data_IF_704428343005
#
_entry.id   IF_704428343005
#
_cell.length_a   1.000
_cell.length_b   1.000
_cell.length_c   1.000
_cell.angle_alpha   90.00
_cell.angle_beta   90.00
_cell.angle_gamma   90.00
#
_symmetry.space_group_name_H-M   'P 1'
#
loop_
_entity.id
_entity.type
_entity.pdbx_description
1 polymer ?
#
# COMPACT_ATOMS: atom_id res chain seq x y z
N UNK A 1 -22.75 -47.95 -40.58
CA UNK A 1 -22.70 -47.05 -39.81
C UNK A 1 -21.40 -46.66 -39.38
N UNK A 2 -21.23 -45.34 -39.97
CA UNK A 2 -19.82 -44.93 -39.94
C UNK A 2 -19.54 -44.95 -38.54
N UNK A 3 -18.18 -45.55 -37.71
CA UNK A 3 -17.70 -44.74 -36.52
C UNK A 3 -17.38 -43.66 -37.15
N UNK A 4 -18.05 -42.42 -36.48
CA UNK A 4 -17.54 -40.80 -36.76
C UNK A 4 -16.25 -41.47 -35.88
N UNK A 5 -15.53 -40.80 -35.78
CA UNK A 5 -13.70 -40.43 -35.36
C UNK A 5 -14.49 -39.68 -34.54
N UNK A 6 -14.22 -39.30 -33.20
CA UNK A 6 -14.27 -38.61 -32.44
C UNK A 6 -13.13 -37.76 -32.56
N UNK A 7 -13.54 -36.62 -33.79
CA UNK A 7 -12.17 -35.97 -33.89
C UNK A 7 -11.67 -34.87 -32.41
N UNK A 8 -10.50 -35.60 -32.18
CA UNK A 8 -9.98 -34.24 -30.87
C UNK A 8 -9.82 -33.00 -31.20
N UNK A 9 -10.90 -32.71 -30.12
CA UNK A 9 -11.26 -31.12 -30.69
C UNK A 9 -10.28 -30.22 -30.29
N UNK A 10 -9.15 -31.07 -29.51
CA UNK A 10 -8.25 -30.15 -29.16
C UNK A 10 -7.27 -30.35 -30.15
N UNK A 11 -7.14 -30.91 -30.96
CA UNK A 11 -5.92 -31.60 -32.51
C UNK A 11 -6.84 -30.72 -32.72
N UNK A 12 -7.48 -30.50 -33.47
CA UNK A 12 -8.30 -29.87 -34.73
C UNK A 12 -8.56 -28.20 -34.40
N UNK A 13 -8.13 -27.83 -32.35
CA UNK A 13 -8.41 -26.16 -33.45
C UNK A 13 -7.20 -25.85 -32.75
N UNK A 14 -5.73 -27.01 -32.17
CA UNK A 14 -4.14 -26.38 -32.36
C UNK A 14 -4.13 -26.33 -34.01
N UNK A 15 -4.81 -27.34 -34.41
CA UNK A 15 -4.53 -27.00 -36.65
C UNK A 15 -5.27 -25.67 -36.82
N UNK A 16 -5.84 -25.38 -36.27
CA UNK A 16 -6.41 -24.26 -36.84
C UNK A 16 -5.83 -23.37 -36.68
N UNK A 17 -5.19 -23.15 -35.28
CA UNK A 17 -4.36 -22.19 -34.42
C UNK A 17 -3.18 -22.11 -35.44
N UNK A 18 -2.63 -23.04 -35.41
CA UNK A 18 -1.14 -23.09 -36.52
C UNK A 18 -1.08 -23.00 -37.76
N UNK A 19 -2.86 -23.18 -38.15
CA UNK A 19 -2.68 -22.28 -39.74
C UNK A 19 -3.15 -20.84 -39.68
N UNK A 20 -3.42 -20.31 -38.68
CA UNK A 20 -3.64 -18.83 -38.52
C UNK A 20 -2.38 -18.07 -38.04
N UNK A 21 -1.92 -18.53 -36.78
CA UNK A 21 -0.74 -17.67 -36.95
C UNK A 21 1.17 -17.80 -37.05
N UNK A 22 2.05 -17.38 -37.01
CA UNK A 22 3.06 -17.54 -37.39
C UNK A 22 3.34 -18.29 -36.29
N UNK A 23 5.00 -18.92 -36.56
CA UNK A 23 5.43 -19.98 -35.54
C UNK A 23 6.22 -18.71 -34.50
N UNK A 24 6.32 -17.72 -34.48
CA UNK A 24 7.04 -17.13 -33.58
C UNK A 24 5.41 -16.03 -32.40
N UNK A 25 4.42 -16.35 -33.26
CA UNK A 25 3.06 -15.90 -32.62
C UNK A 25 2.50 -17.29 -31.53
N UNK A 26 2.81 -18.36 -32.29
CA UNK A 26 2.40 -19.49 -31.56
C UNK A 26 3.41 -20.23 -31.59
N UNK A 27 3.63 -20.74 -29.86
CA UNK A 27 5.07 -21.53 -29.53
C UNK A 27 4.51 -22.64 -28.78
N UNK A 28 4.44 -23.91 -29.51
CA UNK A 28 3.87 -24.99 -28.74
C UNK A 28 4.73 -25.59 -27.73
N UNK A 29 4.74 -26.33 -26.36
CA UNK A 29 5.59 -26.32 -25.40
C UNK A 29 6.26 -27.81 -26.11
N UNK A 30 7.54 -28.28 -26.34
CA UNK A 30 8.42 -29.07 -26.61
C UNK A 30 7.74 -30.19 -26.12
N UNK A 31 7.32 -30.00 -24.11
CA UNK A 31 6.92 -31.31 -23.10
C UNK A 31 5.52 -31.95 -23.03
N UNK A 32 4.54 -30.78 -23.83
CA UNK A 32 3.35 -31.46 -24.23
C UNK A 32 2.66 -30.67 -25.66
N UNK A 33 2.10 -30.82 -26.28
CA UNK A 33 1.23 -30.83 -27.68
C UNK A 33 0.61 -29.29 -27.14
N UNK A 34 -0.41 -29.75 -25.82
CA UNK A 34 -1.70 -29.35 -25.75
C UNK A 34 -1.53 -28.09 -24.79
N UNK A 35 -0.12 -27.90 -24.47
CA UNK A 35 0.31 -26.66 -23.91
C UNK A 35 1.48 -25.93 -24.77
N UNK A 36 1.35 -24.44 -25.01
CA UNK A 36 1.43 -23.17 -26.25
C UNK A 36 1.39 -21.89 -25.47
N UNK A 37 2.04 -21.34 -25.73
CA UNK A 37 2.02 -19.39 -25.68
C UNK A 37 1.80 -18.78 -27.05
N UNK A 38 0.33 -18.02 -27.06
CA UNK A 38 0.04 -17.31 -28.44
C UNK A 38 -0.30 -16.03 -28.22
N UNK A 39 1.09 -15.22 -28.50
CA UNK A 39 1.47 -14.02 -28.40
C UNK A 39 0.70 -13.04 -29.45
N UNK A 40 -0.30 -11.82 -28.90
CA UNK A 40 -0.27 -11.06 -29.77
C UNK A 40 -0.09 -9.42 -29.50
N UNK A 41 -0.09 -8.73 -30.61
CA UNK A 41 0.05 -7.15 -30.47
C UNK A 41 -0.89 -6.37 -31.10
N UNK A 42 -2.04 -6.31 -30.12
CA UNK A 42 -2.97 -5.27 -30.11
C UNK A 42 -2.63 -3.80 -30.24
N UNK A 43 -3.18 -3.18 -31.11
CA UNK A 43 -3.10 -1.55 -30.61
C UNK A 43 -4.34 -0.66 -30.44
N UNK A 44 -4.19 -0.51 -29.16
CA UNK A 44 -5.11 0.66 -28.45
C UNK A 44 -5.52 1.35 -29.40
N UNK A 45 -6.74 2.20 -29.83
CA UNK A 45 -7.58 2.73 -30.09
C UNK A 45 -7.01 4.39 -30.22
N UNK A 46 -6.53 4.75 -29.76
CA UNK A 46 -5.50 6.02 -29.27
C UNK A 46 -4.47 6.03 -28.71
N UNK A 47 -3.81 5.01 -28.93
CA UNK A 47 -2.40 4.83 -28.51
C UNK A 47 -1.76 4.70 -29.64
N UNK A 48 -0.32 5.04 -29.96
CA UNK A 48 0.58 5.16 -30.55
C UNK A 48 2.07 3.86 -30.52
N UNK A 49 1.51 2.91 -29.15
CA UNK A 49 2.38 1.93 -29.05
C UNK A 49 1.82 0.66 -29.13
N UNK A 50 1.69 -0.58 -29.59
CA UNK A 50 0.97 -1.42 -29.69
C UNK A 50 1.52 -2.59 -28.39
N UNK A 51 0.82 -3.36 -27.51
CA UNK A 51 0.63 -3.75 -26.15
C UNK A 51 1.06 -5.67 -26.81
N UNK A 52 2.22 -6.21 -26.69
CA UNK A 52 2.31 -7.29 -26.47
C UNK A 52 1.90 -8.05 -25.25
N UNK A 53 0.57 -8.66 -26.07
CA UNK A 53 0.09 -9.69 -24.38
C UNK A 53 0.64 -11.29 -25.54
N UNK A 54 0.80 -11.75 -24.54
CA UNK A 54 1.02 -13.47 -24.49
C UNK A 54 -0.01 -14.38 -23.66
N UNK A 55 -0.40 -15.26 -24.05
CA UNK A 55 -1.78 -15.87 -23.60
C UNK A 55 -0.96 -17.52 -23.56
N UNK A 56 -0.68 -18.07 -22.13
CA UNK A 56 -0.40 -19.17 -21.71
C UNK A 56 -1.81 -20.17 -21.77
N UNK A 57 -1.35 -20.86 -22.89
CA UNK A 57 -2.65 -22.06 -22.62
C UNK A 57 -2.25 -23.71 -22.15
N UNK A 58 -2.87 -24.05 -22.14
CA UNK A 58 -3.29 -25.73 -21.65
C UNK A 58 -4.58 -26.51 -21.69
N UNK A 59 -4.48 -26.99 -22.69
CA UNK A 59 -6.27 -27.36 -23.12
C UNK A 59 -5.75 -29.16 -22.56
N UNK A 60 -6.99 -29.00 -21.38
CA UNK A 60 -7.32 -30.35 -20.52
C UNK A 60 -7.84 -31.76 -21.33
N UNK A 61 -7.53 -32.91 -20.80
CA UNK A 61 -7.84 -33.95 -21.90
C UNK A 61 -9.55 -34.18 -21.77
N UNK A 62 -9.99 -33.67 -20.81
CA UNK A 62 -11.72 -33.40 -20.95
C UNK A 62 -11.73 -32.23 -21.59
N UNK A 63 -11.40 -31.52 -22.54
CA UNK A 63 -11.49 -30.23 -23.25
C UNK A 63 -12.31 -30.75 -24.52
N UNK A 64 -14.26 -29.79 -25.14
CA UNK A 64 -14.45 -28.64 -24.47
C UNK A 64 -14.99 -28.81 -23.39
N UNK A 65 -15.25 -29.61 -22.41
CA UNK A 65 -16.35 -30.36 -21.51
C UNK A 65 -15.70 -29.71 -20.26
N UNK A 66 -14.30 -29.39 -19.94
CA UNK A 66 -13.41 -28.63 -19.23
C UNK A 66 -12.70 -27.59 -19.94
N UNK A 67 -13.20 -26.62 -19.41
CA UNK A 67 -12.31 -25.36 -19.99
C UNK A 67 -10.72 -25.24 -20.19
N UNK A 68 -9.99 -24.50 -20.49
CA UNK A 68 -8.61 -24.04 -20.89
C UNK A 68 -8.29 -23.74 -20.08
N UNK A 69 -6.88 -23.92 -19.09
CA UNK A 69 -6.14 -23.01 -18.12
C UNK A 69 -5.59 -22.18 -19.00
N UNK A 70 -5.70 -21.14 -18.73
CA UNK A 70 -5.02 -19.59 -19.49
C UNK A 70 -4.01 -19.01 -18.64
N UNK A 71 -3.00 -18.65 -18.85
CA UNK A 71 -2.75 -17.21 -17.91
C UNK A 71 -2.13 -16.49 -18.85
N UNK A 72 -2.16 -14.90 -18.74
CA UNK A 72 -1.59 -13.72 -19.03
C UNK A 72 -0.23 -13.05 -19.28
N UNK A 73 0.45 -13.07 -19.61
CA UNK A 73 1.44 -12.27 -19.27
C UNK A 73 1.54 -10.90 -20.28
N UNK A 74 1.52 -9.80 -20.09
CA UNK A 74 2.52 -8.96 -20.14
C UNK A 74 3.33 -7.95 -20.07
N UNK A 75 3.86 -6.80 -20.74
CA UNK A 75 5.33 -5.82 -20.23
C UNK A 75 4.65 -5.06 -20.01
N UNK A 76 3.68 -4.35 -20.68
CA UNK A 76 3.26 -2.74 -20.81
C UNK A 76 1.84 -3.27 -20.32
N UNK A 77 1.06 -3.95 -19.67
CA UNK A 77 -0.53 -4.06 -18.72
C UNK A 77 0.31 -3.94 -17.19
N UNK A 78 0.09 -2.95 -16.60
CA UNK A 78 0.22 -3.14 -14.93
C UNK A 78 -0.43 -4.19 -14.36
N UNK A 79 0.07 -4.31 -13.52
CA UNK A 79 -1.07 -5.89 -12.76
C UNK A 79 -2.11 -6.13 -12.74
N UNK A 80 -2.90 -4.75 -12.19
CA UNK A 80 -4.16 -4.63 -11.91
C UNK A 80 -5.40 -4.63 -13.42
N UNK A 81 -4.36 -4.09 -14.65
CA UNK A 81 -4.65 -4.06 -15.78
C UNK A 81 -4.49 -5.62 -16.06
N UNK A 82 -3.63 -6.05 -16.35
CA UNK A 82 -3.99 -7.52 -16.12
C UNK A 82 -4.57 -8.37 -15.15
N UNK A 83 -4.94 -7.88 -14.29
CA UNK A 83 -5.61 -9.36 -13.44
C UNK A 83 -7.02 -8.79 -13.92
N UNK A 84 -7.60 -7.56 -14.38
CA UNK A 84 -8.68 -7.04 -14.61
C UNK A 84 -9.11 -8.05 -15.91
N UNK A 85 -7.93 -8.05 -16.96
CA UNK A 85 -8.16 -8.44 -18.50
C UNK A 85 -8.13 -9.71 -17.96
N UNK A 86 -7.65 -10.48 -17.12
CA UNK A 86 -7.55 -12.32 -16.57
C UNK A 86 -9.44 -12.59 -15.83
N UNK A 87 -9.77 -11.43 -15.15
CA UNK A 87 -10.84 -11.81 -14.47
C UNK A 87 -11.71 -11.73 -15.55
N UNK A 88 -12.15 -11.05 -16.85
CA UNK A 88 -12.97 -10.41 -17.89
C UNK A 88 -12.96 -11.61 -18.55
N UNK A 89 -11.70 -12.43 -18.80
CA UNK A 89 -11.23 -13.51 -20.11
C UNK A 89 -12.21 -15.05 -18.66
N UNK A 90 -11.73 -15.07 -17.65
CA UNK A 90 -11.59 -16.27 -17.11
C UNK A 90 -14.00 -15.53 -16.75
N UNK A 91 -14.42 -14.74 -16.96
CA UNK A 91 -15.42 -14.92 -16.99
C UNK A 91 -15.99 -14.94 -18.27
N UNK A 92 -15.79 -14.54 -19.76
CA UNK A 92 -16.22 -14.33 -20.63
C UNK A 92 -16.26 -16.39 -21.25
N UNK A 93 -14.67 -16.90 -20.66
CA UNK A 93 -14.94 -18.37 -21.13
C UNK A 93 -16.08 -19.02 -20.22
N UNK A 94 -16.26 -18.77 -19.23
CA UNK A 94 -17.36 -19.54 -18.28
C UNK A 94 -18.75 -19.20 -19.08
N UNK A 95 -18.55 -18.18 -19.74
CA UNK A 95 -20.49 -17.87 -20.59
C UNK A 95 -19.86 -18.74 -21.52
N UNK A 96 -18.91 -18.80 -22.51
CA UNK A 96 -18.47 -18.85 -23.92
C UNK A 96 -18.73 -21.05 -23.67
N UNK A 97 -18.62 -21.20 -22.23
CA UNK A 97 -18.64 -23.14 -22.31
C UNK A 97 -19.99 -23.29 -22.15
N UNK A 98 -20.86 -22.37 -21.67
CA UNK A 98 -22.18 -22.96 -21.34
C UNK A 98 -23.09 -22.67 -23.17
N UNK A 99 -22.33 -21.83 -23.74
CA UNK A 99 -23.17 -21.87 -25.11
C UNK A 99 -22.56 -23.14 -26.27
N UNK A 100 -21.28 -23.87 -25.89
CA UNK A 100 -20.98 -25.32 -26.61
C UNK A 100 -20.53 -24.43 -27.91
N UNK A 101 -19.74 -22.94 -28.28
CA UNK A 101 -18.58 -22.82 -29.19
C UNK A 101 -17.28 -24.12 -29.70
N UNK A 102 -17.10 -24.14 -30.76
CA UNK A 102 -16.55 -25.39 -31.43
C UNK A 102 -14.33 -24.73 -30.66
N UNK A 103 -14.51 -23.40 -30.70
CA UNK A 103 -13.53 -23.07 -31.00
C UNK A 103 -13.07 -22.01 -29.46
N UNK A 104 -12.81 -22.08 -28.08
CA UNK A 104 -12.80 -21.35 -27.53
C UNK A 104 -11.55 -20.32 -27.51
N UNK A 105 -10.47 -20.96 -27.66
CA UNK A 105 -9.04 -20.03 -27.73
C UNK A 105 -9.03 -19.24 -28.50
N UNK A 106 -9.63 -19.28 -29.90
CA UNK A 106 -9.92 -18.09 -31.18
C UNK A 106 -11.15 -17.17 -30.62
N UNK A 107 -11.72 -17.73 -29.61
CA UNK A 107 -13.19 -17.06 -29.20
C UNK A 107 -12.48 -16.10 -28.56
N UNK A 108 -11.98 -16.40 -27.01
CA UNK A 108 -10.66 -15.84 -26.12
C UNK A 108 -9.72 -15.35 -26.22
N UNK A 109 -9.05 -15.14 -27.62
CA UNK A 109 -8.21 -14.22 -28.36
C UNK A 109 -8.86 -13.19 -28.72
N UNK A 110 -10.12 -13.06 -29.57
CA UNK A 110 -10.50 -12.56 -30.43
C UNK A 110 -11.30 -11.30 -29.28
N UNK A 111 -11.56 -11.85 -28.06
CA UNK A 111 -12.57 -11.08 -27.15
C UNK A 111 -11.12 -10.14 -26.38
N UNK A 112 -10.06 -10.92 -26.14
CA UNK A 112 -8.57 -9.66 -25.49
C UNK A 112 -8.34 -9.48 -26.47
N UNK A 113 -8.57 -9.09 -27.66
CA UNK A 113 -7.88 -8.15 -28.75
C UNK A 113 -9.23 -7.10 -28.87
N UNK A 114 -10.08 -7.24 -28.83
CA UNK A 114 -11.15 -6.23 -28.80
C UNK A 114 -11.17 -5.53 -27.53
N UNK A 115 -11.07 -6.39 -26.18
CA UNK A 115 -10.94 -5.52 -25.09
C UNK A 115 -9.87 -4.70 -25.06
N UNK A 116 -8.71 -4.96 -25.23
CA UNK A 116 -7.43 -3.84 -25.66
C UNK A 116 -7.77 -2.59 -26.14
N UNK A 117 -8.19 -3.41 -27.29
CA UNK A 117 -8.31 -1.73 -29.02
C UNK A 117 -9.45 -0.94 -28.31
N UNK A 118 -10.02 -1.09 -27.65
CA UNK A 118 -11.68 -0.68 -27.00
C UNK A 118 -11.29 0.11 -25.62
N UNK A 119 -11.21 -1.08 -24.93
CA UNK A 119 -11.21 -0.64 -23.58
C UNK A 119 -9.87 0.35 -22.77
N UNK A 120 -9.28 0.07 -23.53
CA UNK A 120 -7.42 0.28 -22.82
C UNK A 120 -6.72 1.36 -23.70
N UNK A 121 -7.67 2.29 -24.11
CA UNK A 121 -7.61 3.26 -25.31
C UNK A 121 -7.58 4.87 -24.38
N UNK A 122 -8.02 4.32 -22.76
CA UNK A 122 -9.02 5.60 -22.05
C UNK A 122 -7.46 5.80 -20.99
N UNK A 123 -6.41 5.03 -20.30
CA UNK A 123 -5.67 4.54 -19.84
C UNK A 123 -4.57 5.36 -19.96
N UNK A 124 -3.91 6.47 -19.45
CA UNK A 124 -2.64 7.45 -19.43
C UNK A 124 -1.93 6.04 -19.83
N UNK A 125 -1.25 6.09 -20.43
CA UNK A 125 0.29 5.20 -20.43
C UNK A 125 1.30 5.74 -20.06
N UNK A 126 1.22 6.42 -19.27
CA UNK A 126 1.92 7.26 -17.88
C UNK A 126 0.96 7.08 -16.27
N UNK A 127 1.41 6.10 -15.76
CA UNK A 127 1.49 5.98 -14.31
C UNK A 127 0.08 5.59 -13.68
N UNK A 128 -0.42 5.36 -13.47
CA UNK A 128 -1.36 4.53 -12.32
C UNK A 128 -2.77 4.16 -12.17
N UNK A 129 -3.29 3.31 -12.59
CA UNK A 129 -4.40 2.24 -12.38
C UNK A 129 -5.50 3.11 -11.72
N UNK A 130 -6.43 2.78 -12.13
CA UNK A 130 -8.14 2.24 -11.30
C UNK A 130 -9.21 3.75 -11.20
N UNK A 131 -10.37 3.98 -11.89
CA UNK A 131 -10.96 2.49 -11.30
C UNK A 131 -12.45 2.58 -12.87
N UNK A 132 -13.01 1.05 -12.96
CA UNK A 132 -14.38 1.24 -13.15
C UNK A 132 -15.40 0.48 -11.72
N UNK A 133 -16.01 0.74 -11.47
CA UNK A 133 -16.89 0.08 -10.82
C UNK A 133 -17.92 -0.32 -11.32
N UNK A 134 -18.79 -1.60 -10.73
CA UNK A 134 -19.86 -2.08 -10.44
C UNK A 134 -20.11 -1.62 -9.26
N UNK A 135 -21.14 -1.90 -8.73
CA UNK A 135 -22.14 -1.38 -7.48
C UNK A 135 -21.62 -1.83 -6.21
N UNK A 136 -20.89 -2.96 -5.72
CA UNK A 136 -20.31 -3.70 -4.75
C UNK A 136 -18.84 -2.88 -4.41
N UNK A 137 -18.05 -2.59 -5.55
CA UNK A 137 -17.03 -2.12 -5.61
C UNK A 137 -17.34 -0.98 -5.71
N UNK A 138 -18.66 -0.08 -5.65
CA UNK A 138 -18.69 1.42 -5.57
C UNK A 138 -18.80 1.44 -3.96
N UNK A 139 -19.66 0.84 -3.20
CA UNK A 139 -18.98 1.48 -2.05
C UNK A 139 -17.92 1.08 -1.27
N UNK A 140 -17.09 -0.04 -1.71
CA UNK A 140 -16.02 -0.13 -1.52
C UNK A 140 -15.05 1.13 -2.03
N UNK A 141 -14.74 1.41 -2.92
CA UNK A 141 -14.16 2.47 -3.83
C UNK A 141 -14.29 3.52 -3.68
N UNK A 142 -15.92 4.12 -2.56
CA UNK A 142 -16.21 5.29 -2.10
C UNK A 142 -15.82 5.30 -0.37
N UNK A 143 -15.65 3.90 0.06
CA UNK A 143 -15.18 4.29 0.99
C UNK A 143 -13.38 4.28 0.92
N UNK A 144 -13.04 3.61 -0.27
CA UNK A 144 -11.67 4.05 -0.68
C UNK A 144 -10.98 5.26 -0.88
N UNK A 145 -12.47 5.98 -2.11
CA UNK A 145 -11.97 7.06 -2.63
C UNK A 145 -12.29 8.43 -1.54
N UNK A 146 -13.15 7.95 -0.32
CA UNK A 146 -13.54 8.78 0.96
C UNK A 146 -12.43 8.92 1.84
N UNK A 147 -11.42 7.47 2.22
CA UNK A 147 -10.43 7.41 2.77
C UNK A 147 -9.21 8.05 2.22
N UNK A 148 -9.04 7.69 0.47
CA UNK A 148 -8.12 8.43 -0.17
C UNK A 148 -8.06 10.15 -0.45
N UNK A 149 -9.29 10.49 -0.65
CA UNK A 149 -9.73 11.76 -0.21
C UNK A 149 -10.00 12.55 1.66
N UNK A 150 -10.01 11.96 2.15
CA UNK A 150 -9.68 12.44 3.11
C UNK A 150 -8.33 12.39 3.94
N UNK A 151 -7.49 10.86 3.89
CA UNK A 151 -6.02 10.78 4.35
C UNK A 151 -4.92 11.40 3.15
N UNK A 152 -5.46 12.40 1.94
CA UNK A 152 -4.71 12.91 1.07
C UNK A 152 -4.05 14.27 1.95
N UNK A 153 -4.56 14.41 2.97
CA UNK A 153 -4.60 15.97 3.59
C UNK A 153 -3.19 15.93 4.85
N UNK A 154 -2.63 15.31 4.67
CA UNK A 154 -1.51 14.77 6.00
C UNK A 154 -0.04 13.94 5.16
N UNK A 155 0.46 14.33 6.22
CA UNK A 155 2.09 13.22 6.11
C UNK A 155 2.26 12.35 7.14
N UNK A 156 2.45 11.48 7.19
CA UNK A 156 2.54 10.32 8.64
C UNK A 156 3.48 9.84 8.90
N UNK A 157 3.80 9.30 10.19
CA UNK A 157 4.94 8.51 10.81
C UNK A 157 4.63 7.58 11.46
N UNK A 158 4.70 6.52 11.48
CA UNK A 158 4.04 5.55 12.41
C UNK A 158 5.29 4.50 12.39
N UNK A 159 5.41 4.38 14.09
CA UNK A 159 6.74 3.64 14.70
C UNK A 159 6.35 2.23 14.87
N UNK A 160 6.66 1.49 14.49
CA UNK A 160 6.04 -0.19 15.12
C UNK A 160 7.41 -1.09 15.79
N UNK A 161 6.77 -1.80 16.37
CA UNK A 161 7.38 -3.14 17.37
C UNK A 161 7.20 -4.07 15.79
N UNK A 162 8.16 -4.67 14.96
CA UNK A 162 8.14 -5.99 14.43
C UNK A 162 8.53 -7.32 14.90
N UNK A 163 8.37 -7.79 15.73
CA UNK A 163 9.47 -9.15 16.60
C UNK A 163 9.54 -9.99 15.12
N UNK A 164 8.49 -10.44 14.12
CA UNK A 164 8.69 -11.11 13.12
C UNK A 164 9.39 -10.87 11.86
N UNK A 165 9.97 -9.74 11.83
CA UNK A 165 10.77 -9.46 10.59
C UNK A 165 11.90 -10.13 10.32
N UNK A 166 12.54 -10.71 11.64
CA UNK A 166 14.00 -11.29 11.38
C UNK A 166 14.22 -12.62 11.86
N UNK A 167 12.69 -13.46 11.91
CA UNK A 167 12.82 -15.08 12.93
C UNK A 167 13.23 -15.77 11.65
N UNK A 168 14.01 -16.62 12.01
CA UNK A 168 15.35 -17.18 10.94
C UNK A 168 14.44 -18.27 9.78
N UNK A 169 13.24 -18.53 9.11
CA UNK A 169 13.07 -19.07 8.73
C UNK A 169 12.67 -18.50 7.17
N UNK A 170 13.17 -17.41 7.26
CA UNK A 170 13.86 -16.87 6.06
C UNK A 170 14.85 -15.91 5.58
N UNK A 171 15.80 -17.28 6.30
CA UNK A 171 17.13 -16.75 5.54
C UNK A 171 17.30 -17.16 4.03
N UNK A 172 16.57 -17.86 3.61
CA UNK A 172 16.91 -18.07 2.03
C UNK A 172 14.99 -17.32 1.10
N UNK A 173 15.08 -16.25 1.83
CA UNK A 173 13.87 -16.13 0.95
C UNK A 173 14.65 -13.81 0.35
N UNK A 174 13.68 -13.58 -0.71
CA UNK A 174 13.86 -12.24 -1.18
C UNK A 174 14.40 -11.43 0.05
N UNK A 175 15.20 -10.18 -0.61
CA UNK A 175 15.43 -9.01 0.68
C UNK A 175 13.79 -8.55 1.12
N UNK A 176 13.70 -8.77 1.98
CA UNK A 176 12.59 -8.32 3.39
C UNK A 176 12.44 -6.89 2.64
N UNK A 177 13.64 -5.82 3.06
CA UNK A 177 13.12 -4.63 2.09
C UNK A 177 12.81 -4.28 0.50
N UNK A 178 13.06 -5.10 -0.54
CA UNK A 178 12.91 -5.48 -1.86
C UNK A 178 11.57 -5.53 -1.34
N UNK A 179 10.85 -6.31 -1.05
CA UNK A 179 9.98 -6.84 -0.82
C UNK A 179 8.78 -5.92 -0.64
N UNK A 180 9.29 -5.05 0.73
CA UNK A 180 8.35 -3.92 1.19
C UNK A 180 8.43 -2.88 0.61
N UNK A 181 9.78 -2.34 -0.43
CA UNK A 181 9.34 -1.45 -1.10
C UNK A 181 8.82 -1.78 -2.76
N UNK A 182 8.67 -3.07 -3.53
CA UNK A 182 7.95 -3.52 -4.46
C UNK A 182 6.21 -3.67 -3.86
N UNK A 183 6.24 -3.77 -2.92
CA UNK A 183 4.49 -3.64 -2.11
C UNK A 183 4.40 -2.53 -1.88
N UNK A 184 4.85 -0.92 -1.78
CA UNK A 184 4.52 0.57 -1.84
C UNK A 184 4.55 1.10 -3.15
N UNK A 185 6.13 0.53 -4.18
CA UNK A 185 5.92 0.99 -5.17
C UNK A 185 4.89 0.18 -6.19
N UNK A 186 4.84 -1.10 -5.93
CA UNK A 186 3.49 -1.54 -7.13
C UNK A 186 2.16 -1.20 -6.21
N UNK A 187 1.79 -0.99 -5.78
CA UNK A 187 0.89 -0.55 -5.03
C UNK A 187 0.81 1.32 -5.17
N UNK A 188 1.51 2.13 -6.03
CA UNK A 188 1.08 3.41 -5.98
C UNK A 188 1.38 4.46 -4.49
N UNK A 189 2.16 3.55 -3.44
CA UNK A 189 1.59 4.64 -1.88
C UNK A 189 2.95 5.30 -2.15
N UNK A 190 2.25 6.56 -1.79
CA UNK A 190 3.34 7.92 -1.40
C UNK A 190 4.30 7.29 -0.58
N UNK A 191 5.06 6.10 -0.01
CA UNK A 191 5.87 6.32 1.22
C UNK A 191 6.99 6.64 0.52
N UNK A 192 7.57 7.41 1.62
CA UNK A 192 8.88 8.45 1.33
C UNK A 192 9.98 8.16 2.19
N UNK A 193 9.14 7.49 3.40
CA UNK A 193 10.32 7.06 4.21
C UNK A 193 10.53 5.41 5.08
N UNK A 194 11.33 4.74 4.80
CA UNK A 194 10.81 3.46 5.58
C UNK A 194 12.17 3.41 6.12
N UNK A 195 12.71 3.25 7.45
CA UNK A 195 13.93 2.78 8.37
C UNK A 195 13.78 1.71 9.15
N UNK A 196 14.21 -0.02 9.00
CA UNK A 196 14.47 -0.70 9.82
C UNK A 196 15.29 -0.74 10.77
N UNK A 197 15.19 -1.26 12.08
CA UNK A 197 16.47 -1.03 12.92
C UNK A 197 16.32 -3.05 13.75
N UNK A 198 17.49 -3.26 13.63
CA UNK A 198 17.56 -4.09 14.84
C UNK A 198 16.70 -5.16 15.14
N UNK A 199 17.19 -6.23 15.89
CA UNK A 199 16.45 -7.56 16.63
C UNK A 199 15.92 -7.20 17.99
N UNK A 200 14.55 -7.22 18.19
CA UNK A 200 13.39 -7.46 17.17
C UNK A 200 13.15 -5.98 16.45
N UNK A 201 13.35 -6.60 15.17
CA UNK A 201 12.92 -5.33 14.05
C UNK A 201 12.32 -4.30 14.52
N UNK A 202 12.89 -2.66 14.74
CA UNK A 202 11.62 -1.43 14.71
C UNK A 202 11.49 -1.18 13.57
N UNK A 203 10.66 -0.68 12.88
CA UNK A 203 10.31 -0.48 12.02
C UNK A 203 9.92 1.20 11.70
N UNK A 204 10.05 1.96 11.08
CA UNK A 204 9.13 3.82 10.84
C UNK A 204 9.04 3.66 9.62
N UNK A 205 7.89 4.14 9.40
CA UNK A 205 7.13 4.37 7.82
C UNK A 205 6.69 6.06 7.74
N UNK A 206 7.16 6.47 6.71
CA UNK A 206 6.94 7.71 6.64
C UNK A 206 6.44 7.98 5.29
N UNK A 207 5.18 9.13 5.07
CA UNK A 207 4.64 8.83 3.87
C UNK A 207 3.64 10.23 3.74
N UNK A 208 2.83 9.94 2.70
CA UNK A 208 1.34 10.27 3.26
C UNK A 208 0.46 9.38 3.88
N UNK A 209 -0.38 10.51 4.73
CA UNK A 209 -1.27 9.56 5.53
C UNK A 209 -1.77 8.23 5.24
N UNK A 210 -3.16 8.77 4.13
CA UNK A 210 -3.62 7.53 3.41
C UNK A 210 -2.32 6.13 3.14
N UNK A 211 -1.60 6.59 2.52
CA UNK A 211 -0.33 5.75 1.81
C UNK A 211 0.14 5.17 2.94
N UNK A 212 0.33 5.85 4.37
CA UNK A 212 0.87 4.84 4.95
C UNK A 212 0.08 3.92 5.99
N UNK A 213 -1.36 4.21 6.15
CA UNK A 213 -2.14 3.59 6.40
C UNK A 213 -2.70 2.13 6.14
N UNK A 214 -2.45 2.72 4.37
CA UNK A 214 -3.06 1.52 3.55
C UNK A 214 -1.61 0.79 3.38
N UNK A 215 -0.46 1.20 3.63
CA UNK A 215 0.59 0.50 3.44
C UNK A 215 0.60 -0.50 4.70
N UNK A 216 0.37 0.32 6.07
CA UNK A 216 0.46 -0.57 7.48
C UNK A 216 -0.93 -1.93 7.22
N UNK A 217 -1.70 -1.58 6.53
CA UNK A 217 -2.90 -2.45 6.30
C UNK A 217 -2.39 -3.51 5.73
N UNK A 218 -1.83 -3.18 4.67
CA UNK A 218 -1.25 -4.19 3.93
C UNK A 218 -0.02 -5.43 4.30
N UNK A 219 0.84 -4.43 5.06
CA UNK A 219 1.69 -5.35 6.07
C UNK A 219 0.95 -6.09 6.85
N UNK A 220 0.20 -5.73 7.63
CA UNK A 220 -0.81 -6.53 8.50
C UNK A 220 -1.58 -7.72 8.21
N UNK A 221 -1.51 -7.51 6.41
CA UNK A 221 -2.59 -8.86 5.45
C UNK A 221 -1.97 -9.48 4.60
N UNK A 222 -1.81 -9.35 4.07
CA UNK A 222 -1.11 -9.39 2.88
C UNK A 222 0.51 -10.12 3.20
N UNK A 223 1.29 -9.28 3.57
CA UNK A 223 3.04 -9.91 4.11
C UNK A 223 2.47 -11.26 5.58
N UNK A 224 1.30 -10.94 6.57
CA UNK A 224 1.54 -11.80 7.55
C UNK A 224 0.77 -13.43 7.01
N UNK A 225 0.18 -13.09 6.06
CA UNK A 225 -0.93 -14.53 5.00
C UNK A 225 0.51 -15.83 5.25
N UNK A 226 1.79 -15.63 5.12
CA UNK A 226 2.92 -16.57 4.76
C UNK A 226 3.38 -16.49 6.38
N UNK A 227 2.71 -15.73 7.38
CA UNK A 227 3.51 -15.93 8.85
C UNK A 227 2.56 -16.86 9.38
N UNK A 228 3.21 -17.38 10.21
CA UNK A 228 2.51 -18.06 11.57
C UNK A 228 1.69 -17.43 12.76
N UNK A 229 0.38 -17.49 12.80
CA UNK A 229 -0.56 -16.22 13.45
C UNK A 229 0.51 -16.52 14.75
N UNK A 230 1.48 -17.06 15.46
CA UNK A 230 2.13 -16.43 16.71
C UNK A 230 2.80 -15.78 16.77
N UNK A 231 3.06 -15.50 15.27
CA UNK A 231 4.43 -14.65 14.56
C UNK A 231 3.97 -13.23 14.90
N UNK A 232 2.61 -13.21 14.21
CA UNK A 232 2.38 -11.72 13.67
C UNK A 232 1.64 -10.62 14.64
N UNK A 233 2.37 -10.51 15.52
CA UNK A 233 2.62 -9.36 16.32
C UNK A 233 3.42 -7.95 15.48
N UNK A 234 2.62 -7.21 15.23
CA UNK A 234 2.82 -5.96 15.11
C UNK A 234 2.51 -5.09 15.94
N UNK A 235 2.96 -4.70 16.83
CA UNK A 235 2.01 -3.19 17.51
C UNK A 235 2.81 -1.88 17.55
N UNK A 236 1.60 -1.18 16.97
CA UNK A 236 1.82 0.27 16.94
C UNK A 236 2.04 0.85 17.81
N UNK A 237 3.30 1.92 17.89
CA UNK A 237 3.40 2.41 19.33
C UNK A 237 3.61 3.69 19.28
N UNK A 238 3.80 4.33 18.30
CA UNK A 238 3.55 6.00 18.47
C UNK A 238 3.09 6.17 16.56
N UNK A 239 2.30 7.61 16.43
CA UNK A 239 1.83 7.58 15.11
C UNK A 239 1.81 9.33 15.50
N UNK A 240 2.57 9.64 14.74
CA UNK A 240 2.30 11.29 13.97
C UNK A 240 1.75 11.61 12.61
N UNK A 241 0.70 12.42 12.87
CA UNK A 241 -0.19 12.77 11.73
C UNK A 241 -0.27 14.41 11.38
N UNK A 242 0.87 14.81 10.95
CA UNK A 242 0.41 16.48 10.31
C UNK A 242 -0.28 16.51 8.94
N UNK A 243 -1.05 17.43 9.16
CA UNK A 243 -1.04 18.69 10.10
C UNK A 243 -1.62 18.81 11.33
N UNK A 244 -2.85 17.08 11.58
CA UNK A 244 -3.54 16.96 12.65
C UNK A 244 -2.96 17.43 13.82
N UNK A 245 -1.73 16.92 14.18
CA UNK A 245 -1.55 16.64 15.72
C UNK A 245 -0.89 18.37 15.48
N UNK A 246 -0.05 19.01 15.09
CA UNK A 246 0.11 20.11 15.47
C UNK A 246 -0.85 21.21 15.50
N UNK A 247 -1.97 21.38 14.82
CA UNK A 247 -2.57 21.93 14.89
C UNK A 247 -3.08 21.79 16.54
N UNK A 248 -3.73 20.33 17.08
CA UNK A 248 -3.93 20.06 17.99
C UNK A 248 -2.79 20.32 19.28
N UNK A 249 -1.57 20.30 18.80
CA UNK A 249 -0.71 20.62 19.86
C UNK A 249 -0.08 22.38 20.08
N UNK A 250 -0.61 23.13 18.79
CA UNK A 250 -0.62 24.52 18.83
C UNK A 250 -1.68 24.94 19.84
N UNK A 251 -3.17 24.23 19.66
CA UNK A 251 -4.19 24.68 20.20
C UNK A 251 -4.01 24.12 21.58
N UNK A 252 -3.76 23.04 22.04
CA UNK A 252 -3.60 22.62 23.21
C UNK A 252 -2.11 23.87 24.21
N UNK A 253 -1.25 24.33 23.06
CA UNK A 253 -0.76 25.60 23.91
C UNK A 253 -0.66 26.37 24.04
N UNK A 254 -1.85 27.19 23.27
CA UNK A 254 -3.04 28.11 23.81
C UNK A 254 -3.19 28.37 24.79
N UNK A 255 -4.42 27.16 24.74
CA UNK A 255 -4.84 26.80 26.42
C UNK A 255 -3.69 26.62 27.56
N UNK A 256 -3.10 26.35 27.10
CA UNK A 256 -2.36 26.19 28.38
C UNK A 256 -1.61 27.55 28.46
N UNK A 257 -1.37 28.20 27.67
CA UNK A 257 -1.08 29.84 28.27
C UNK A 257 -2.48 30.29 28.99
N UNK A 258 -3.40 30.69 28.27
CA UNK A 258 -4.66 31.28 28.73
C UNK A 258 -4.77 30.46 30.45
N UNK A 259 -4.67 29.04 30.61
CA UNK A 259 -4.74 28.79 31.79
C UNK A 259 -3.87 29.11 32.78
N UNK A 260 -2.65 29.49 32.59
CA UNK A 260 -1.63 29.98 32.91
C UNK A 260 -2.03 31.38 33.06
N UNK A 261 -2.18 32.07 32.66
CA UNK A 261 -2.51 33.64 32.76
C UNK A 261 -3.73 33.91 33.67
N UNK A 262 -4.44 33.13 34.08
CA UNK A 262 -5.22 32.70 35.10
C UNK A 262 -5.15 32.81 36.54
N UNK A 263 -5.66 33.71 36.53
CA UNK A 263 -5.36 33.91 38.15
C UNK A 263 -5.37 32.60 39.17
N UNK A 264 -4.45 32.52 40.18
CA UNK A 264 -4.40 31.68 41.36
C UNK A 264 -5.47 32.00 41.91
N UNK A 265 -6.25 30.45 42.51
CA UNK A 265 -7.24 30.78 43.45
C UNK A 265 -6.26 31.07 44.74
N UNK A 266 -6.56 31.94 45.69
CA UNK A 266 -5.76 32.23 47.15
C UNK A 266 -6.03 31.00 47.95
N UNK A 267 -4.63 30.73 48.35
CA UNK A 267 -4.44 29.07 49.23
C UNK A 267 -5.58 29.35 50.16
N UNK A 268 -5.94 28.12 50.25
CA UNK A 268 -7.59 28.11 51.64
C UNK A 268 -8.70 28.05 51.04
N UNK A 269 -9.22 28.59 49.26
CA UNK A 269 -9.96 29.03 48.64
C UNK A 269 -10.55 27.52 48.38
N UNK A 270 -10.14 26.58 47.97
CA UNK A 270 -10.03 25.19 47.14
C UNK A 270 -9.98 24.42 48.46
N UNK A 271 -10.65 22.84 48.40
CA UNK A 271 -10.26 22.14 48.95
C UNK A 271 -8.63 21.53 49.20
N UNK A 272 -7.96 21.00 49.73
CA UNK A 272 -6.48 20.96 49.91
C UNK A 272 -5.94 19.77 48.84
N UNK A 273 -6.88 18.45 48.41
CA UNK A 273 -6.77 18.07 47.32
C UNK A 273 -7.22 18.67 45.63
N UNK A 274 -7.55 19.79 45.79
CA UNK A 274 -8.40 20.04 44.18
C UNK A 274 -7.23 21.57 43.81
N UNK A 275 -6.50 21.87 45.14
CA UNK A 275 -5.73 22.92 45.02
C UNK A 275 -3.93 22.23 44.74
N UNK A 276 -3.88 21.00 45.16
CA UNK A 276 -2.78 20.27 44.93
C UNK A 276 -2.73 19.90 43.07
N UNK A 277 -4.37 19.29 42.62
CA UNK A 277 -3.97 19.15 41.26
C UNK A 277 -3.64 20.17 40.69
N UNK A 278 -4.33 21.55 40.75
CA UNK A 278 -4.54 22.26 39.72
C UNK A 278 -2.85 22.75 39.72
N UNK A 279 -2.45 22.80 40.69
CA UNK A 279 -0.62 23.41 41.18
C UNK A 279 0.46 22.13 40.25
N UNK A 280 -0.02 20.73 39.92
CA UNK A 280 0.48 20.12 39.56
C UNK A 280 -0.13 19.69 37.74
N UNK A 281 -1.48 20.37 37.51
CA UNK A 281 -1.50 20.77 36.38
C UNK A 281 -0.86 21.97 36.10
N UNK A 282 -0.92 23.00 36.44
CA UNK A 282 0.22 24.17 36.20
C UNK A 282 1.32 24.07 35.79
N UNK A 283 2.36 22.97 36.61
CA UNK A 283 3.35 22.50 36.51
C UNK A 283 3.89 21.60 34.76
N UNK A 284 2.97 20.74 35.06
CA UNK A 284 2.67 20.17 33.14
C UNK A 284 2.26 21.33 32.15
N UNK A 285 1.39 21.97 32.20
CA UNK A 285 1.73 23.23 31.33
C UNK A 285 2.59 24.10 31.18
N UNK A 286 3.19 24.20 32.31
CA UNK A 286 4.58 25.51 32.08
C UNK A 286 5.51 24.65 31.60
N UNK A 287 5.64 23.58 32.00
CA UNK A 287 6.54 22.03 30.77
C UNK A 287 6.11 22.39 29.53
N UNK A 288 4.72 21.74 29.23
CA UNK A 288 4.65 21.72 27.77
C UNK A 288 5.26 22.84 26.88
N UNK A 289 4.33 24.08 27.93
CA UNK A 289 4.89 25.51 27.13
C UNK A 289 6.24 25.25 26.78
N UNK A 290 7.39 24.89 27.48
CA UNK A 290 8.52 25.21 27.34
C UNK A 290 9.26 23.99 26.66
N UNK A 291 8.65 23.25 26.25
CA UNK A 291 8.86 21.83 25.31
C UNK A 291 8.75 22.34 24.23
N UNK A 292 7.52 23.18 23.83
CA UNK A 292 7.09 23.60 22.74
C UNK A 292 7.06 25.12 22.93
N UNK A 293 8.19 26.14 23.39
CA UNK A 293 8.12 27.54 23.45
C UNK A 293 8.94 27.82 21.50
N UNK A 294 9.48 26.48 20.62
CA UNK A 294 9.47 26.42 19.15
C UNK A 294 8.90 26.89 18.26
N UNK A 295 7.36 26.86 19.02
CA UNK A 295 6.43 27.11 17.81
C UNK A 295 6.77 28.15 17.02
N UNK A 296 6.08 28.13 16.15
CA UNK A 296 6.19 29.17 14.94
C UNK A 296 4.51 29.45 14.73
N UNK A 297 3.71 30.67 15.62
CA UNK A 297 2.67 30.72 15.17
C UNK A 297 2.40 31.78 14.12
N UNK A 298 1.83 32.14 13.14
CA UNK A 298 1.31 32.83 12.17
C UNK A 298 0.72 34.14 13.02
N UNK A 299 0.92 35.14 11.76
CA UNK A 299 0.53 36.76 12.70
C UNK A 299 -1.08 36.62 13.01
N UNK A 300 -1.51 36.83 14.07
CA UNK A 300 -2.81 36.56 14.42
C UNK A 300 -3.45 34.80 14.84
N UNK A 301 -2.39 34.01 14.52
CA UNK A 301 -3.24 32.46 14.80
C UNK A 301 -3.44 32.20 16.81
N UNK A 302 -2.39 32.56 17.35
CA UNK A 302 -2.44 32.63 18.61
C UNK A 302 -4.00 33.37 19.58
N UNK A 303 -4.60 34.55 18.67
CA UNK A 303 -5.66 35.29 18.97
C UNK A 303 -6.68 34.61 18.84
N UNK A 304 -7.09 34.08 17.43
CA UNK A 304 -7.66 33.25 17.06
C UNK A 304 -7.80 31.57 17.33
N UNK A 305 -6.87 31.09 18.23
CA UNK A 305 -7.25 30.19 18.96
C UNK A 305 -7.58 30.44 20.30
N UNK A 306 -7.26 31.74 20.87
CA UNK A 306 -7.57 31.53 22.20
C UNK A 306 -9.21 32.12 22.58
N UNK A 307 -9.95 32.02 21.37
CA UNK A 307 -11.17 32.15 21.27
C UNK A 307 -11.85 30.82 20.71
N UNK A 308 -11.52 29.61 19.54
CA UNK A 308 -11.87 29.10 19.12
C UNK A 308 -12.54 27.61 20.11
N UNK A 309 -13.41 27.27 19.66
CA UNK A 309 -13.80 25.54 19.88
C UNK A 309 -12.81 24.84 19.16
N UNK A 310 -12.36 23.33 19.46
CA UNK A 310 -11.64 22.80 18.95
C UNK A 310 -11.59 22.63 17.76
N UNK A 311 -10.57 22.91 16.81
CA UNK A 311 -10.89 23.18 15.52
C UNK A 311 -11.24 21.80 14.77
N UNK A 312 -12.48 22.17 14.28
CA UNK A 312 -12.85 20.45 13.50
C UNK A 312 -11.94 20.52 12.31
N UNK A 313 -11.13 19.31 12.28
CA UNK A 313 -10.16 19.19 11.02
C UNK A 313 -9.90 20.11 10.77
N UNK A 314 -8.10 20.23 10.28
CA UNK A 314 -7.81 21.10 9.48
C UNK A 314 -7.99 20.86 7.95
N UNK A 315 -8.51 21.40 7.40
CA UNK A 315 -8.63 21.20 5.72
C UNK A 315 -7.32 21.72 4.70
N UNK A 316 -6.38 22.12 5.67
CA UNK A 316 -5.29 22.56 4.50
C UNK A 316 -4.06 20.97 3.99
N UNK A 317 -4.15 21.69 2.49
CA UNK A 317 -3.11 20.40 1.72
C UNK A 317 -1.77 20.54 2.10
N UNK A 318 -0.74 20.02 2.96
CA UNK A 318 0.77 19.86 2.73
C UNK A 318 1.34 19.95 1.41
N UNK A 319 2.10 21.26 1.26
CA UNK A 319 3.15 20.70 -0.18
C UNK A 319 4.19 19.96 0.02
N UNK A 320 4.40 19.96 -1.17
CA UNK A 320 5.71 18.62 -1.43
C UNK A 320 7.31 18.93 -0.51
N UNK A 321 7.09 20.32 -0.82
CA UNK A 321 8.45 21.05 0.06
C UNK A 321 8.05 21.03 1.74
N UNK A 322 6.60 20.88 2.23
CA UNK A 322 7.08 20.98 3.68
C UNK A 322 6.83 19.09 4.12
N UNK A 323 6.47 18.35 3.28
CA UNK A 323 6.68 16.79 3.20
C UNK A 323 8.60 16.68 3.29
N UNK A 324 9.11 17.14 1.84
CA UNK A 324 10.43 16.66 1.90
C UNK A 324 11.20 17.37 3.47
N UNK A 325 10.86 18.77 3.84
CA UNK A 325 11.84 19.21 4.69
C UNK A 325 11.41 18.60 6.16
N UNK A 326 10.45 17.84 6.37
CA UNK A 326 9.94 17.18 7.52
C UNK A 326 10.23 15.20 7.55
N UNK A 327 10.69 14.62 7.11
CA UNK A 327 11.79 13.43 6.27
C UNK A 327 12.44 13.29 7.29
N UNK A 328 12.85 12.40 7.97
CA UNK A 328 13.63 12.20 8.93
C UNK A 328 14.14 11.09 7.81
N UNK A 329 13.81 9.76 7.13
CA UNK A 329 14.52 9.05 6.80
C UNK A 329 14.68 9.12 5.21
N UNK A 330 15.50 8.78 4.58
CA UNK A 330 15.48 8.92 3.08
C UNK A 330 14.65 7.59 2.49
N UNK A 331 14.22 7.78 1.27
CA UNK A 331 13.09 6.67 0.39
C UNK A 331 14.01 5.07 0.33
N UNK A 332 13.24 4.64 1.36
CA UNK A 332 13.52 3.04 1.93
C UNK A 332 15.26 2.79 1.95
N UNK A 333 15.46 3.78 3.09
CA UNK A 333 17.17 3.41 3.39
C UNK A 333 17.72 2.36 4.11
N UNK A 334 18.10 1.64 4.48
CA UNK A 334 18.45 0.49 5.10
C UNK A 334 19.78 0.94 6.28
N UNK A 335 19.87 0.72 7.69
CA UNK A 335 20.85 0.99 8.22
C UNK A 335 21.46 -0.21 8.53
N UNK A 336 22.08 -0.86 7.74
CA UNK A 336 22.77 -2.30 7.89
C UNK A 336 24.44 -1.66 8.51
N UNK A 337 24.74 -1.50 9.27
CA UNK A 337 25.91 -1.29 10.22
C UNK A 337 25.92 -2.29 11.21
N UNK A 338 26.96 -3.01 11.17
CA UNK A 338 27.61 -3.95 12.41
C UNK A 338 26.81 -5.15 12.99
N UNK A 339 27.16 -6.32 13.02
CA UNK A 339 26.85 -7.39 13.84
C UNK A 339 25.69 -7.24 15.11
N UNK A 340 25.14 -8.42 15.05
CA UNK A 340 23.84 -8.39 15.64
C UNK A 340 23.77 -7.31 17.04
N UNK A 341 24.17 -6.96 17.47
CA UNK A 341 24.49 -6.32 18.92
C UNK A 341 24.79 -4.82 18.51
N UNK A 342 25.88 -4.85 17.45
CA UNK A 342 25.70 -3.42 16.68
C UNK A 342 24.35 -2.70 16.22
N UNK A 343 23.48 -3.28 15.10
CA UNK A 343 22.42 -2.70 15.08
C UNK A 343 21.40 -2.05 16.04
N UNK A 344 21.71 -2.36 17.28
CA UNK A 344 20.72 -1.68 18.41
C UNK A 344 21.67 -0.40 19.10
N UNK A 345 22.47 -0.81 19.13
CA UNK A 345 23.25 0.31 19.65
C UNK A 345 23.27 1.57 18.96
N UNK A 346 23.95 1.71 17.12
CA UNK A 346 23.29 1.90 15.97
C UNK A 346 22.03 2.75 15.90
N UNK A 347 20.99 1.91 15.44
CA UNK A 347 20.25 2.44 15.96
C UNK A 347 19.55 3.66 17.01
N UNK A 348 20.04 3.21 18.31
CA UNK A 348 20.40 3.82 19.33
C UNK A 348 20.77 5.49 19.21
N UNK A 349 22.33 5.05 18.80
CA UNK A 349 22.97 6.52 18.48
C UNK A 349 22.19 7.48 16.96
N UNK A 350 21.59 6.89 16.30
CA UNK A 350 20.99 7.46 15.06
C UNK A 350 19.82 8.40 15.60
N UNK A 351 19.10 7.95 16.53
CA UNK A 351 17.78 8.34 16.69
C UNK A 351 18.16 9.16 17.89
N UNK A 352 19.09 9.18 18.52
CA UNK A 352 19.61 10.15 19.17
C UNK A 352 20.55 11.37 18.53
N UNK A 353 20.83 11.35 17.52
CA UNK A 353 21.64 12.25 16.16
C UNK A 353 19.98 12.99 15.83
N UNK A 354 19.08 12.22 15.72
CA UNK A 354 17.82 12.40 15.11
C UNK A 354 16.91 13.57 16.11
N UNK A 355 17.55 13.44 17.59
CA UNK A 355 16.69 13.78 18.26
C UNK A 355 15.41 12.82 18.75
N UNK A 356 15.31 11.99 18.09
CA UNK A 356 14.31 11.09 18.17
C UNK A 356 14.36 9.70 19.05
N UNK A 357 14.27 10.28 20.18
CA UNK A 357 14.37 8.58 21.28
C UNK A 357 13.26 8.48 21.48
N UNK A 358 12.24 9.02 21.22
CA UNK A 358 10.48 8.76 21.47
C UNK A 358 10.25 7.49 20.42
N UNK A 359 10.65 7.96 19.05
CA UNK A 359 10.34 6.87 18.08
C UNK A 359 11.18 5.64 18.60
N UNK A 360 12.71 5.70 19.22
CA UNK A 360 13.68 4.58 19.22
C UNK A 360 12.29 3.81 20.75
N UNK A 361 12.52 4.42 21.76
CA UNK A 361 11.60 3.81 22.70
C UNK A 361 9.92 2.90 22.38
N UNK A 362 9.29 3.59 21.50
CA UNK A 362 8.43 3.24 20.99
C UNK A 362 8.61 2.22 20.14
N UNK A 363 9.43 1.74 19.65
CA UNK A 363 9.99 0.51 18.63
C UNK A 363 10.42 -0.30 19.48
N UNK A 364 10.99 0.10 20.22
CA UNK A 364 11.40 -1.12 21.14
C UNK A 364 11.24 -1.63 22.75
N UNK A 365 9.99 -0.58 23.18
CA UNK A 365 9.36 -0.82 23.99
C UNK A 365 9.10 -2.26 25.05
N UNK A 366 8.90 -3.11 23.84
CA UNK A 366 8.41 -4.55 23.80
C UNK A 366 9.56 -5.18 24.32
N UNK A 367 10.84 -4.72 24.29
CA UNK A 367 11.90 -5.51 24.86
C UNK A 367 12.14 -5.72 26.49
N UNK A 368 11.68 -4.69 26.89
CA UNK A 368 12.22 -4.33 28.36
C UNK A 368 10.98 -4.44 29.11
N UNK A 369 9.43 -4.67 28.52
CA UNK A 369 7.94 -4.74 29.15
C UNK A 369 8.17 -6.66 29.60
#
# INVERSE_FOLDING_TARGET
MADFVDEDVRATELELLSSMYDPSELVISPSDPYTFTLTTTPTPSNATTPISLSMNCTLPPSYPGTGPSIYLLSKELSKPQLTLLTTKMSTELKETLEIETEFLILHIQNFLQTEIEDNFSSYPIAVIKGSGTGSGAKEEAQRMKEIEEKNRKGFMREWCSFVSLYKDSYISGPNRFEVLQSLAEGRGLNITGLAISGKPGGIVIEGGAGSVEAFMHLIRTEFFETLNPRGRKITTRLQEKWPEDWMEDKFEFVKAKVRLEGELPVEGSLKMGEYERLMDNRLKDEKFIKDYDSLVFEEGEEELLRGAEKPEAFEGTLSEEDIDSRRLFPNFSVEESGGWEGSYQEAAKLFKELNRMDGFNAMFSYRFS
#
